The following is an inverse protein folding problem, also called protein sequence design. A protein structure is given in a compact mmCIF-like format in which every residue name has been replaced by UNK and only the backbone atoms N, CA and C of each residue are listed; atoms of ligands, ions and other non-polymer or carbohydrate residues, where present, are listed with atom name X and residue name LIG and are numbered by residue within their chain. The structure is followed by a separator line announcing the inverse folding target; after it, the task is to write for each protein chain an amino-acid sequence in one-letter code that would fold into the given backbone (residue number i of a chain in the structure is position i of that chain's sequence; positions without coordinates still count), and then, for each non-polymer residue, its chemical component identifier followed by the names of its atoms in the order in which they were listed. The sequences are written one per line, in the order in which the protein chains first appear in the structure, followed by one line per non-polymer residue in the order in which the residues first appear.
data_IF_336975904360
#
_entry.id   IF_336975904360
#
_cell.length_a   1.000
_cell.length_b   1.000
_cell.length_c   1.000
_cell.angle_alpha   90.00
_cell.angle_beta   90.00
_cell.angle_gamma   90.00
#
_symmetry.space_group_name_H-M   'P 1'
#
loop_
_entity.id
_entity.type
_entity.pdbx_description
1 polymer ?
#
# COMPACT_ATOMS: atom_id res chain seq x y z
N UNK A 1 -23.27 3.07 2.54
CA UNK A 1 -22.85 2.02 2.31
C UNK A 1 -21.51 2.45 2.30
N UNK A 2 -20.29 2.70 3.22
CA UNK A 2 -19.01 2.77 3.15
C UNK A 2 -18.12 1.29 2.76
N UNK A 3 -17.85 1.08 1.57
CA UNK A 3 -17.04 0.38 1.12
C UNK A 3 -15.26 0.88 1.55
N UNK A 4 -15.26 0.41 2.81
CA UNK A 4 -13.83 0.25 3.62
C UNK A 4 -12.87 -0.39 2.46
N UNK A 5 -12.04 -0.27 1.33
CA UNK A 5 -11.75 -0.57 0.66
C UNK A 5 -10.19 -1.34 1.73
N UNK A 6 -10.17 -2.14 1.20
CA UNK A 6 -9.13 -3.87 2.10
C UNK A 6 -7.84 -2.79 1.79
N UNK A 7 -6.80 -3.11 2.97
CA UNK A 7 -5.75 -2.39 2.81
C UNK A 7 -4.94 -2.69 1.54
N UNK A 8 -4.37 -4.25 1.22
CA UNK A 8 -4.16 -4.42 -0.50
C UNK A 8 -4.57 -3.66 -1.57
N UNK A 9 -6.00 -2.99 -1.91
CA UNK A 9 -6.66 -2.43 -2.56
C UNK A 9 -6.01 -1.03 -2.36
N UNK A 10 -5.91 -0.05 -0.83
CA UNK A 10 -5.77 0.83 -0.77
C UNK A 10 -3.98 0.97 -1.46
N UNK A 11 -3.45 -0.01 -1.09
CA UNK A 11 -1.93 -0.08 -1.13
C UNK A 11 -1.91 0.25 -2.57
N UNK A 12 -2.38 -0.67 -3.73
CA UNK A 12 -2.48 -1.04 -4.97
C UNK A 12 -2.67 0.19 -5.42
N UNK A 13 -3.96 0.52 -4.96
CA UNK A 13 -4.44 2.05 -6.05
C UNK A 13 -3.62 3.34 -5.93
N UNK A 14 -2.89 3.30 -4.42
CA UNK A 14 -2.29 4.65 -4.11
C UNK A 14 -0.82 4.31 -4.91
N UNK A 15 -0.21 3.11 -5.27
CA UNK A 15 0.58 2.89 -6.07
C UNK A 15 0.60 3.27 -7.28
N UNK A 16 -0.72 2.71 -7.64
CA UNK A 16 -1.41 3.23 -9.51
C UNK A 16 -1.38 4.68 -9.29
N UNK A 17 -1.86 5.54 -8.58
CA UNK A 17 -2.23 7.38 -8.41
C UNK A 17 -0.68 7.59 -8.46
N UNK A 18 0.20 7.47 -7.48
CA UNK A 18 1.74 7.98 -7.79
C UNK A 18 1.85 8.18 -9.59
N UNK A 19 1.82 6.92 -9.83
CA UNK A 19 2.25 6.48 -11.41
C UNK A 19 1.60 7.33 -12.48
N UNK A 20 0.02 7.88 -12.09
CA UNK A 20 -0.61 8.05 -12.98
C UNK A 20 -0.27 9.88 -12.76
N UNK A 21 0.19 10.45 -12.14
CA UNK A 21 0.55 11.34 -11.85
C UNK A 21 1.39 11.81 -12.40
N UNK A 22 2.35 11.13 -12.10
CA UNK A 22 3.68 11.19 -12.66
C UNK A 22 3.84 10.94 -14.67
N UNK A 23 2.56 10.72 -14.87
CA UNK A 23 2.55 10.35 -16.21
C UNK A 23 1.81 11.49 -16.71
N UNK A 24 0.67 11.98 -15.77
CA UNK A 24 -0.34 12.90 -16.80
C UNK A 24 0.78 14.51 -16.29
N UNK A 25 1.39 14.78 -15.07
CA UNK A 25 2.93 16.05 -15.06
C UNK A 25 4.12 16.29 -16.58
N UNK A 26 4.03 14.65 -16.78
CA UNK A 26 4.88 14.13 -18.10
C UNK A 26 4.42 15.23 -19.88
N UNK A 27 2.61 14.41 -19.34
CA UNK A 27 2.01 14.68 -20.24
C UNK A 27 1.67 16.32 -20.63
N UNK A 28 1.64 16.98 -19.11
CA UNK A 28 0.91 18.41 -19.09
C UNK A 28 2.43 19.65 -20.03
N UNK A 29 3.61 18.75 -19.14
CA UNK A 29 4.70 19.54 -19.75
C UNK A 29 5.32 19.41 -21.15
N UNK A 30 4.86 18.48 -21.69
CA UNK A 30 4.54 18.52 -23.16
C UNK A 30 3.68 19.00 -23.92
N UNK A 31 2.77 19.01 -23.24
CA UNK A 31 1.49 19.73 -24.10
C UNK A 31 1.49 21.20 -23.80
N UNK A 32 2.32 22.05 -23.11
CA UNK A 32 3.21 23.26 -22.75
C UNK A 32 4.16 23.05 -24.02
N UNK A 33 4.98 22.60 -24.47
CA UNK A 33 6.13 22.51 -25.86
C UNK A 33 4.89 22.45 -27.44
N UNK A 34 4.54 21.29 -27.37
CA UNK A 34 3.33 21.05 -28.04
C UNK A 34 1.84 21.56 -28.69
N UNK A 35 1.85 22.37 -29.50
CA UNK A 35 0.86 23.03 -30.23
C UNK A 35 -0.61 21.61 -30.56
N UNK A 36 0.13 20.63 -30.98
CA UNK A 36 -0.90 20.02 -31.49
C UNK A 36 -1.90 19.05 -30.00
N UNK A 37 -1.07 19.11 -28.87
CA UNK A 37 -1.61 19.05 -27.27
C UNK A 37 -2.10 20.00 -26.96
N UNK A 38 -2.50 21.22 -27.29
CA UNK A 38 -3.45 22.21 -27.25
C UNK A 38 -4.35 22.59 -27.85
N UNK A 39 -5.18 23.27 -26.98
CA UNK A 39 -6.97 23.78 -27.58
C UNK A 39 -6.38 24.85 -28.25
N UNK A 40 -7.28 25.53 -29.16
CA UNK A 40 -6.87 26.53 -29.82
C UNK A 40 -6.83 27.72 -29.12
N UNK A 41 -7.09 28.08 -27.76
CA UNK A 41 -7.28 29.04 -26.74
C UNK A 41 -5.52 28.59 -26.34
N UNK A 42 -4.92 27.81 -26.72
CA UNK A 42 -3.16 27.38 -26.10
C UNK A 42 -3.26 26.31 -25.10
N UNK A 43 -4.69 26.51 -24.33
CA UNK A 43 -4.45 25.45 -22.74
C UNK A 43 -4.39 24.05 -23.18
N UNK A 44 -3.66 23.25 -22.04
CA UNK A 44 -3.07 21.71 -22.31
C UNK A 44 -4.92 21.25 -22.86
N UNK A 45 -4.75 20.33 -24.31
CA UNK A 45 -5.88 19.35 -24.20
C UNK A 45 -5.88 17.91 -22.70
N UNK A 46 -6.81 17.47 -22.25
CA UNK A 46 -7.20 16.72 -21.60
C UNK A 46 -6.58 15.23 -22.34
N UNK A 47 -5.73 14.25 -21.54
CA UNK A 47 -5.31 13.25 -22.20
C UNK A 47 -6.51 12.22 -23.01
N UNK A 48 -6.68 11.65 -23.91
CA UNK A 48 -7.60 10.64 -24.29
C UNK A 48 -7.59 9.56 -23.63
N UNK A 49 -8.68 8.96 -23.61
CA UNK A 49 -8.88 7.61 -22.69
C UNK A 49 -7.96 6.70 -23.47
N UNK A 50 -7.73 6.36 -24.49
CA UNK A 50 -6.90 5.70 -25.13
C UNK A 50 -5.35 5.45 -24.67
N UNK A 51 -4.77 6.97 -24.65
CA UNK A 51 -3.24 7.44 -24.05
C UNK A 51 -3.63 7.27 -22.53
N UNK A 52 -4.83 6.82 -21.67
CA UNK A 52 -4.36 7.04 -20.08
C UNK A 52 -4.47 5.10 -20.02
N UNK A 53 -5.18 4.59 -20.69
CA UNK A 53 -5.44 3.18 -21.07
C UNK A 53 -3.81 2.81 -20.67
N UNK A 54 -3.67 3.25 -22.22
CA UNK A 54 -1.39 2.81 -22.31
C UNK A 54 -1.31 3.00 -21.41
N UNK A 55 -1.07 4.05 -20.19
CA UNK A 55 -0.38 4.36 -18.95
C UNK A 55 -0.76 3.34 -18.29
N UNK A 56 -2.08 2.85 -17.83
CA UNK A 56 -2.27 1.59 -17.34
C UNK A 56 -1.77 0.42 -17.00
N UNK A 57 -1.60 -0.23 -18.76
CA UNK A 57 -1.24 -1.44 -19.79
C UNK A 57 0.31 -1.11 -18.86
N UNK A 58 0.97 -0.02 -19.27
CA UNK A 58 2.49 0.28 -19.27
C UNK A 58 2.93 0.00 -17.77
N UNK A 59 2.21 -0.19 -16.44
CA UNK A 59 1.74 0.54 -15.38
C UNK A 59 2.05 -1.38 -14.87
N UNK A 60 1.06 -1.77 -15.14
CA UNK A 60 1.10 -3.02 -15.31
C UNK A 60 1.80 -4.11 -15.50
N UNK A 61 2.66 -3.86 -16.92
CA UNK A 61 3.49 -4.34 -17.12
C UNK A 61 5.39 -4.35 -16.69
N UNK A 62 4.91 -2.64 -16.31
CA UNK A 62 5.99 -2.22 -14.97
C UNK A 62 6.43 -3.20 -13.71
N UNK A 63 4.90 -3.68 -13.17
CA UNK A 63 4.95 -4.95 -11.69
C UNK A 63 5.98 -5.76 -11.77
N UNK A 64 7.08 -5.88 -11.36
CA UNK A 64 7.57 -7.05 -11.13
C UNK A 64 6.81 -7.48 -9.61
N UNK A 65 6.92 -9.37 -9.85
CA UNK A 65 6.24 -9.81 -8.85
C UNK A 65 7.22 -9.59 -7.42
N UNK A 66 8.46 -9.63 -6.91
CA UNK A 66 8.67 -8.77 -5.91
C UNK A 66 8.05 -7.76 -5.42
N UNK A 67 7.03 -6.66 -6.20
CA UNK A 67 6.12 -5.55 -5.95
C UNK A 67 5.21 -6.07 -5.29
N UNK A 68 4.59 -7.09 -6.05
CA UNK A 68 3.15 -7.94 -5.65
C UNK A 68 3.65 -8.56 -4.29
N UNK A 69 4.93 -9.37 -3.83
CA UNK A 69 4.61 -10.16 -2.83
C UNK A 69 5.59 -9.15 -1.60
N UNK A 70 5.58 -7.75 -1.74
CA UNK A 70 5.77 -6.70 -0.67
C UNK A 70 4.76 -6.22 -0.65
N UNK A 71 3.34 -5.92 -1.38
CA UNK A 71 2.22 -4.95 -0.82
C UNK A 71 1.21 -6.38 -0.06
N UNK A 72 1.87 -7.63 -0.58
CA UNK A 72 1.02 -8.16 0.16
C UNK A 72 1.71 -8.96 1.90
N UNK A 73 3.14 -8.68 1.78
CA UNK A 73 3.21 -8.97 2.86
C UNK A 73 3.32 -7.81 3.91
N UNK A 74 2.94 -6.35 3.09
CA UNK A 74 2.59 -5.48 4.43
C UNK A 74 0.96 -5.52 4.48
N UNK A 75 0.14 -5.99 4.05
CA UNK A 75 -0.78 -6.39 4.50
C UNK A 75 -0.69 -7.51 5.21
N UNK A 76 -0.37 -8.23 5.52
CA UNK A 76 -0.52 -9.44 6.15
C UNK A 76 -0.80 -11.01 5.34
N UNK A 77 -0.79 -10.44 4.35
CA UNK A 77 -1.39 -12.06 3.26
C UNK A 77 -0.09 -12.64 2.78
N UNK A 78 0.25 -13.41 3.62
CA UNK A 78 1.53 -14.30 3.44
C UNK A 78 0.84 -15.44 2.75
N UNK A 79 1.74 -16.18 1.96
CA UNK A 79 1.12 -17.56 1.54
C UNK A 79 1.22 -18.29 3.14
N UNK A 80 0.56 -19.34 2.78
CA UNK A 80 0.34 -19.94 4.04
C UNK A 80 1.32 -20.61 4.83
N UNK A 81 2.14 -20.14 5.53
CA UNK A 81 3.20 -21.10 5.97
C UNK A 81 2.70 -21.37 6.87
N UNK A 82 3.42 -22.91 7.48
CA UNK A 82 2.74 -23.65 8.49
C UNK A 82 3.69 -22.72 9.93
N UNK A 83 2.99 -21.63 10.71
CA UNK A 83 3.45 -21.07 11.35
C UNK A 83 3.54 -22.16 12.69
N UNK A 84 4.58 -22.55 13.14
CA UNK A 84 5.21 -22.89 13.88
C UNK A 84 4.75 -22.35 15.45
N UNK A 85 4.46 -22.86 16.06
CA UNK A 85 3.96 -22.22 17.60
C UNK A 85 5.30 -22.15 18.45
N UNK A 86 6.62 -22.50 18.12
CA UNK A 86 7.86 -22.17 18.35
C UNK A 86 8.36 -20.83 17.70
N UNK A 87 7.72 -20.06 16.49
CA UNK A 87 8.03 -18.68 15.67
C UNK A 87 7.18 -18.02 16.63
N UNK A 88 6.10 -18.10 16.91
CA UNK A 88 5.53 -16.60 17.44
C UNK A 88 6.03 -15.93 18.47
N UNK A 89 6.12 -14.60 18.94
CA UNK A 89 6.65 -14.47 20.09
C UNK A 89 5.60 -14.78 20.97
N UNK A 90 6.38 -14.77 22.25
CA UNK A 90 6.38 -14.98 23.31
C UNK A 90 4.76 -14.50 24.53
N UNK A 91 4.07 -13.61 23.66
CA UNK A 91 2.65 -13.18 24.53
C UNK A 91 1.89 -13.80 23.60
N UNK A 92 2.24 -14.21 22.22
CA UNK A 92 0.85 -14.71 21.44
C UNK A 92 0.89 -16.04 21.29
N UNK A 93 2.26 -16.57 21.66
CA UNK A 93 2.33 -18.27 22.09
C UNK A 93 1.85 -18.70 23.29
N UNK A 94 1.96 -17.79 24.38
CA UNK A 94 1.10 -17.90 25.47
C UNK A 94 -0.28 -17.80 25.49
N UNK A 95 -1.15 -16.90 25.06
CA UNK A 95 -2.49 -16.74 24.66
C UNK A 95 -2.74 -18.03 23.72
N UNK A 96 -1.94 -18.84 23.40
CA UNK A 96 -2.19 -20.09 22.37
C UNK A 96 -2.50 -21.46 23.12
N UNK A 97 -2.32 -21.29 24.55
CA UNK A 97 -1.74 -22.64 25.21
C UNK A 97 -3.54 -22.64 25.53
N UNK A 98 -4.06 -24.31 25.88
CA UNK A 98 -5.34 -24.56 25.92
C UNK A 98 -6.02 -23.71 27.49
N UNK A 99 -5.51 -23.74 28.67
CA UNK A 99 -5.42 -23.01 29.95
C UNK A 99 -4.73 -22.07 30.05
N UNK A 100 -4.89 -20.73 29.27
CA UNK A 100 -4.41 -19.42 29.17
C UNK A 100 -4.76 -18.83 30.73
N UNK A 101 -4.37 -18.30 31.81
CA UNK A 101 -4.76 -17.74 32.61
C UNK A 101 -4.47 -16.20 31.96
N UNK A 102 -5.66 -15.74 31.78
CA UNK A 102 -5.72 -14.19 30.82
C UNK A 102 -5.17 -12.70 32.31
N UNK A 103 -5.39 -13.41 33.50
CA UNK A 103 -4.84 -11.92 34.12
C UNK A 103 -3.13 -12.13 34.62
N UNK A 104 -2.78 -13.46 34.75
CA UNK A 104 -1.33 -13.36 35.00
C UNK A 104 -0.49 -12.94 33.41
N UNK A 105 -1.25 -13.81 32.10
CA UNK A 105 -0.96 -13.26 30.68
C UNK A 105 -0.84 -11.38 30.65
N UNK A 106 -2.09 -10.88 31.52
CA UNK A 106 -2.17 -9.24 31.19
C UNK A 106 -1.14 -8.87 32.37
N UNK A 107 -0.62 -9.72 33.73
CA UNK A 107 0.16 -8.74 34.01
C UNK A 107 1.74 -9.19 33.68
N UNK A 108 1.96 -10.47 32.82
CA UNK A 108 3.53 -10.38 31.97
C UNK A 108 3.89 -9.45 30.73
N UNK A 109 2.41 -9.17 29.82
CA UNK A 109 2.90 -8.41 28.55
C UNK A 109 1.77 -7.07 28.52
N UNK A 110 0.79 -6.75 29.56
CA UNK A 110 0.15 -5.05 29.51
C UNK A 110 1.47 -4.37 29.73
N UNK A 111 1.99 -3.55 29.48
CA UNK A 111 2.63 -2.56 29.82
C UNK A 111 2.02 -1.16 30.45
N UNK A 112 2.62 -1.10 31.46
CA UNK A 112 1.75 0.04 31.89
C UNK A 112 1.91 1.49 31.57
N UNK A 113 2.94 1.61 30.59
CA UNK A 113 3.34 2.82 30.23
C UNK A 113 3.02 2.33 28.55
N UNK A 114 2.29 3.68 28.11
CA UNK A 114 1.68 4.31 27.10
C UNK A 114 3.12 4.55 26.48
N UNK A 115 3.69 3.93 25.27
CA UNK A 115 4.38 3.84 24.35
C UNK A 115 2.85 3.87 22.99
N UNK A 116 2.60 4.59 22.87
CA UNK A 116 1.67 4.97 21.30
C UNK A 116 2.77 4.82 20.31
N UNK A 117 3.21 3.18 20.22
CA UNK A 117 4.09 3.02 18.82
C UNK A 117 3.41 2.80 17.72
N UNK A 118 2.20 3.32 17.34
CA UNK A 118 1.40 3.66 16.64
C UNK A 118 1.88 4.64 15.94
N UNK A 119 3.14 5.61 16.32
CA UNK A 119 3.92 6.17 15.63
C UNK A 119 5.43 5.51 14.81
N UNK A 120 5.15 4.31 14.92
CA UNK A 120 5.94 3.85 14.18
C UNK A 120 5.71 3.60 13.06
N UNK A 121 4.96 3.70 12.25
CA UNK A 121 4.79 3.85 11.10
C UNK A 121 4.80 5.36 10.12
N UNK A 122 6.01 6.38 11.16
CA UNK A 122 6.73 6.75 10.41
C UNK A 122 7.52 6.09 8.87
N UNK A 123 6.89 6.07 7.96
CA UNK A 123 7.24 5.95 6.74
C UNK A 123 8.52 6.98 6.40
N UNK A 124 9.59 6.80 6.69
CA UNK A 124 10.46 8.04 6.12
C UNK A 124 10.71 8.27 4.40
N UNK A 125 9.92 9.89 4.46
CA UNK A 125 10.03 10.27 3.42
C UNK A 125 11.30 10.87 3.02
N UNK A 126 11.51 10.84 1.55
CA UNK A 126 13.35 10.70 0.75
C UNK A 126 14.19 11.21 1.85
#
# INVERSE_FOLDING_TARGET
MTNILQPLDVAVNQNYQEFYSVRYDDYLSRALSDPSLQTKAGNPKVPRCATVAQWTLDWVASKDTSRIKRAFTLCGLLRKQYCSMEALCLPVRDLLVVDVDMNRWNELYCDPADSDDRMQLDIAAP
#
